data_IF_515831872008
#
_entry.id   IF_515831872008
#
_cell.length_a   1.000
_cell.length_b   1.000
_cell.length_c   1.000
_cell.angle_alpha   90.00
_cell.angle_beta   90.00
_cell.angle_gamma   90.00
#
_symmetry.space_group_name_H-M   'P 1'
#
loop_
_entity.id
_entity.type
_entity.pdbx_description
1 polymer ?
#
# COMPACT_ATOMS: atom_id res chain seq x y z
N UNK A 1 -7.95 -7.53 -30.15
CA UNK A 1 -6.63 -7.39 -29.81
C UNK A 1 -5.58 -8.65 -29.87
N UNK A 2 -4.69 -8.83 -30.49
CA UNK A 2 -3.91 -10.30 -30.32
C UNK A 2 -3.10 -10.44 -29.35
N UNK A 3 -3.06 -11.72 -28.96
CA UNK A 3 -2.51 -11.94 -27.72
C UNK A 3 -1.28 -11.63 -27.58
N UNK A 4 -0.57 -11.13 -28.43
CA UNK A 4 0.83 -10.29 -28.41
C UNK A 4 0.77 -8.70 -27.78
N UNK A 5 0.01 -8.34 -28.09
CA UNK A 5 -0.57 -6.90 -27.88
C UNK A 5 -0.76 -6.77 -26.41
N UNK A 6 -1.66 -7.62 -25.99
CA UNK A 6 -1.74 -7.81 -24.20
C UNK A 6 -0.79 -8.13 -23.27
N UNK A 7 0.53 -8.80 -23.75
CA UNK A 7 1.45 -9.32 -22.69
C UNK A 7 2.32 -8.19 -22.84
N UNK A 8 2.65 -7.74 -24.59
CA UNK A 8 3.61 -6.15 -24.06
C UNK A 8 2.84 -4.77 -23.45
N UNK A 9 1.59 -4.83 -23.61
CA UNK A 9 1.16 -4.06 -22.64
C UNK A 9 1.13 -4.19 -21.01
N UNK A 10 0.77 -5.16 -20.51
CA UNK A 10 1.33 -5.65 -19.40
C UNK A 10 2.63 -5.59 -18.53
N UNK A 11 3.66 -6.05 -19.97
CA UNK A 11 5.22 -6.26 -19.40
C UNK A 11 5.46 -4.06 -19.27
N UNK A 12 4.74 -3.05 -20.31
CA UNK A 12 5.37 -2.19 -20.04
C UNK A 12 4.65 -1.61 -18.53
N UNK A 13 3.64 -1.90 -17.84
CA UNK A 13 2.67 -1.89 -17.11
C UNK A 13 4.02 -2.07 -15.62
N UNK A 14 3.64 -3.24 -16.02
CA UNK A 14 4.80 -4.12 -14.60
C UNK A 14 6.33 -3.59 -14.20
N UNK A 15 6.73 -3.57 -15.45
CA UNK A 15 7.98 -2.24 -15.42
C UNK A 15 7.91 -1.06 -15.02
N UNK A 16 6.72 -0.26 -15.37
CA UNK A 16 6.43 0.99 -15.10
C UNK A 16 6.35 0.77 -13.64
N UNK A 17 5.24 0.05 -12.87
CA UNK A 17 4.80 -0.20 -11.90
C UNK A 17 6.47 -0.49 -10.60
N UNK A 18 7.30 -1.39 -11.10
CA UNK A 18 8.48 -1.61 -10.67
C UNK A 18 9.50 -0.36 -10.40
N UNK A 19 9.49 0.59 -11.45
CA UNK A 19 10.40 1.91 -11.93
C UNK A 19 10.01 3.06 -10.69
N UNK A 20 8.35 3.49 -10.58
CA UNK A 20 7.60 4.23 -9.98
C UNK A 20 8.05 3.96 -8.52
N UNK A 21 7.55 2.92 -8.35
CA UNK A 21 7.39 1.86 -6.63
C UNK A 21 7.77 1.24 -6.09
N UNK A 22 8.83 0.29 -6.65
CA UNK A 22 9.65 -0.29 -5.84
C UNK A 22 11.29 0.42 -6.17
N UNK A 23 11.41 1.05 -7.25
CA UNK A 23 12.76 1.97 -7.42
C UNK A 23 13.10 3.03 -6.72
N UNK A 24 11.68 4.00 -6.64
CA UNK A 24 11.46 5.16 -6.00
C UNK A 24 11.47 6.32 -7.49
N UNK A 25 11.84 6.07 -8.57
CA UNK A 25 11.99 6.38 -10.02
C UNK A 25 10.96 7.66 -10.38
N UNK A 26 10.08 8.90 -9.52
CA UNK A 26 9.38 9.00 -10.02
C UNK A 26 9.04 9.51 -11.26
N UNK A 27 9.79 10.42 -11.75
CA UNK A 27 10.43 11.24 -12.75
C UNK A 27 10.86 10.34 -13.51
N UNK A 28 11.11 9.01 -13.85
CA UNK A 28 11.28 8.36 -15.34
C UNK A 28 10.48 8.61 -15.84
N UNK A 29 11.51 8.73 -17.53
CA UNK A 29 10.53 8.90 -19.21
C UNK A 29 10.41 7.52 -19.16
N UNK A 30 9.28 8.04 -20.54
CA UNK A 30 8.69 6.98 -21.32
C UNK A 30 9.89 5.88 -21.79
N UNK A 31 11.34 7.02 -22.32
CA UNK A 31 12.19 6.07 -22.59
C UNK A 31 12.82 5.07 -21.71
N UNK A 32 13.42 6.23 -20.22
CA UNK A 32 13.58 4.92 -19.27
C UNK A 32 12.39 3.71 -19.32
N UNK A 33 11.47 3.72 -19.77
CA UNK A 33 10.15 2.27 -18.94
C UNK A 33 10.54 1.80 -20.53
N UNK A 34 10.78 2.18 -21.15
CA UNK A 34 10.58 1.08 -22.79
C UNK A 34 12.30 0.87 -23.00
N UNK A 35 13.42 1.29 -22.19
CA UNK A 35 14.40 0.94 -22.20
C UNK A 35 14.75 -0.41 -21.11
N UNK A 36 13.90 -0.19 -20.11
CA UNK A 36 13.89 -1.50 -19.11
C UNK A 36 13.13 -2.65 -18.98
N UNK A 37 12.18 -2.31 -20.33
CA UNK A 37 11.29 -3.50 -20.96
C UNK A 37 11.72 -4.02 -21.81
N UNK A 38 12.84 -3.65 -22.47
CA UNK A 38 13.19 -3.69 -24.00
C UNK A 38 12.13 -3.80 -24.40
N UNK A 39 11.64 -2.76 -24.93
CA UNK A 39 10.40 -2.65 -25.92
C UNK A 39 10.89 -1.08 -27.06
N UNK A 40 10.23 -1.00 -27.73
CA UNK A 40 10.77 0.40 -28.13
C UNK A 40 9.56 1.68 -28.02
N UNK A 41 10.46 2.99 -27.09
CA UNK A 41 9.39 3.78 -27.06
C UNK A 41 8.11 4.51 -27.73
N UNK A 42 7.65 4.21 -29.06
CA UNK A 42 6.92 4.10 -29.69
C UNK A 42 5.75 3.45 -29.62
N UNK A 43 5.87 1.94 -28.66
CA UNK A 43 5.22 1.22 -28.09
C UNK A 43 3.84 1.90 -26.77
N UNK A 44 5.34 2.39 -25.99
CA UNK A 44 4.92 2.46 -24.82
C UNK A 44 3.91 3.88 -25.05
N UNK A 45 4.21 4.62 -25.98
CA UNK A 45 3.14 6.13 -26.37
C UNK A 45 2.05 5.43 -27.16
N UNK A 46 1.86 4.10 -27.35
CA UNK A 46 0.90 3.69 -28.53
C UNK A 46 -0.09 2.92 -27.31
N UNK A 47 0.48 2.22 -26.19
CA UNK A 47 -0.47 1.96 -25.77
C UNK A 47 -1.09 2.70 -24.04
N UNK A 48 -0.39 3.65 -23.84
CA UNK A 48 -0.14 4.61 -23.24
C UNK A 48 -0.24 6.34 -23.28
N UNK A 49 -0.59 6.89 -24.31
CA UNK A 49 -0.01 8.21 -24.52
C UNK A 49 0.85 8.58 -24.51
N UNK A 50 0.91 8.77 -22.85
CA UNK A 50 1.44 9.56 -22.35
C UNK A 50 2.44 9.35 -20.60
N UNK A 51 3.41 9.81 -20.36
CA UNK A 51 4.25 9.17 -19.15
C UNK A 51 3.25 9.07 -18.40
N UNK A 52 2.28 9.93 -17.87
CA UNK A 52 1.20 10.25 -16.91
C UNK A 52 0.43 9.66 -16.66
N UNK A 53 -0.38 9.73 -18.12
CA UNK A 53 -1.36 8.35 -18.17
C UNK A 53 -0.78 7.03 -17.80
N UNK A 54 0.19 6.73 -17.95
CA UNK A 54 1.23 5.43 -17.54
C UNK A 54 1.11 5.44 -16.13
N UNK A 55 1.54 6.55 -15.61
CA UNK A 55 2.12 6.68 -14.01
C UNK A 55 0.59 6.50 -13.04
N UNK A 56 -0.42 7.12 -13.43
CA UNK A 56 -1.80 7.30 -12.69
C UNK A 56 -2.14 6.16 -13.00
N UNK A 57 -2.67 5.32 -13.85
CA UNK A 57 -2.98 3.79 -14.15
C UNK A 57 -2.42 2.86 -13.57
N UNK A 58 -0.61 2.74 -13.44
CA UNK A 58 -0.43 1.99 -12.54
C UNK A 58 -0.10 2.30 -11.06
N UNK A 59 -0.57 3.55 -10.64
CA UNK A 59 -0.77 3.71 -9.40
C UNK A 59 -2.31 3.39 -8.70
N UNK A 60 -3.20 3.29 -9.65
CA UNK A 60 -4.77 3.14 -9.49
C UNK A 60 -4.43 1.45 -9.69
N UNK A 61 -4.19 0.66 -10.53
CA UNK A 61 -3.52 -0.39 -10.57
C UNK A 61 -3.16 -1.05 -9.27
N UNK A 62 -2.17 -0.23 -8.45
CA UNK A 62 -1.37 -1.09 -7.18
C UNK A 62 -1.78 -0.60 -6.19
N UNK A 63 -3.31 0.85 -6.22
CA UNK A 63 -4.42 0.64 -5.27
C UNK A 63 -5.69 -0.39 -5.22
N UNK A 64 -5.85 -0.29 -6.08
CA UNK A 64 -7.26 -1.42 -6.24
C UNK A 64 -6.44 -2.62 -5.84
N UNK A 65 -5.55 -3.03 -6.26
CA UNK A 65 -4.77 -4.81 -5.58
C UNK A 65 -4.75 -4.43 -4.03
N UNK A 66 -4.71 -3.96 -3.60
CA UNK A 66 -4.78 -3.56 -2.35
C UNK A 66 -6.04 -3.62 -1.71
N UNK A 67 -6.98 -3.24 -2.21
CA UNK A 67 -8.37 -3.13 -1.73
C UNK A 67 -8.91 -4.38 -1.91
N UNK A 68 -8.68 -5.15 -2.97
CA UNK A 68 -8.82 -6.14 -3.59
C UNK A 68 -8.82 -7.03 -2.62
N UNK A 69 -7.38 -7.38 -2.79
CA UNK A 69 -6.79 -8.46 -1.49
C UNK A 69 -7.23 -8.07 -0.02
N UNK A 70 -7.77 -7.05 0.43
CA UNK A 70 -8.55 -6.47 1.74
C UNK A 70 -9.88 -6.66 1.74
N UNK A 71 -10.50 -6.70 0.49
CA UNK A 71 -11.86 -7.69 0.31
C UNK A 71 -11.71 -9.31 0.64
N UNK A 72 -10.91 -9.99 0.46
CA UNK A 72 -10.66 -10.98 -0.27
C UNK A 72 -10.21 -12.14 1.10
N UNK A 73 -9.34 -11.37 2.13
CA UNK A 73 -8.71 -11.46 3.02
C UNK A 73 -8.99 -11.54 4.81
N UNK A 74 -10.01 -10.12 4.17
CA UNK A 74 -10.85 -9.84 5.36
C UNK A 74 -12.01 -9.94 5.70
N UNK A 75 -12.77 -11.55 5.93
CA UNK A 75 -13.82 -11.31 5.91
C UNK A 75 -14.89 -11.08 7.33
N UNK A 76 -16.43 -10.91 7.38
CA UNK A 76 -17.25 -10.65 8.16
C UNK A 76 -17.18 -12.08 9.54
N UNK A 77 -16.79 -13.16 9.09
CA UNK A 77 -17.08 -14.25 9.73
C UNK A 77 -15.96 -14.51 10.51
N UNK A 78 -14.76 -13.55 10.40
CA UNK A 78 -13.78 -13.71 10.47
C UNK A 78 -13.73 -13.35 12.89
N UNK A 79 -12.54 -13.89 13.71
CA UNK A 79 -12.62 -13.41 14.25
C UNK A 79 -11.63 -12.00 14.34
N UNK A 80 -12.21 -10.83 15.32
CA UNK A 80 -11.46 -9.65 15.14
C UNK A 80 -9.78 -9.77 15.33
N UNK A 81 -9.10 -10.44 15.81
CA UNK A 81 -7.65 -10.77 15.77
C UNK A 81 -7.36 -11.19 14.29
N UNK A 82 -8.07 -12.38 13.81
CA UNK A 82 -7.70 -12.90 12.62
C UNK A 82 -7.57 -11.33 11.57
N UNK A 83 -8.88 -10.82 11.29
CA UNK A 83 -8.63 -9.49 10.56
C UNK A 83 -7.22 -8.49 10.56
N UNK A 84 -6.94 -7.99 12.50
CA UNK A 84 -6.25 -7.45 12.37
C UNK A 84 -4.72 -8.08 12.02
N UNK A 85 -4.75 -9.36 12.11
CA UNK A 85 -3.62 -10.46 11.34
C UNK A 85 -3.56 -10.11 10.14
N UNK A 86 -4.95 -10.46 8.99
CA UNK A 86 -4.87 -10.10 7.83
C UNK A 86 -4.15 -8.45 7.43
N UNK A 87 -4.93 -7.59 8.33
CA UNK A 87 -4.83 -6.05 7.77
C UNK A 87 -3.31 -5.74 7.80
N UNK A 88 -2.52 -6.50 8.47
CA UNK A 88 -1.71 -6.37 8.87
C UNK A 88 -0.50 -6.83 8.10
N UNK A 89 -0.61 -8.13 6.96
CA UNK A 89 0.21 -8.81 6.53
C UNK A 89 0.16 -8.20 5.15
N UNK A 90 -0.98 -7.62 4.45
CA UNK A 90 -1.42 -6.81 3.14
C UNK A 90 -0.66 -5.51 3.55
N UNK A 91 -0.86 -5.06 4.30
CA UNK A 91 -0.07 -3.43 4.22
C UNK A 91 1.50 -3.99 4.06
N UNK A 92 1.83 -4.62 5.12
CA UNK A 92 3.11 -5.18 5.00
C UNK A 92 3.88 -5.69 3.47
N UNK A 93 3.14 -6.71 2.91
CA UNK A 93 3.54 -7.11 2.24
C UNK A 93 3.62 -5.84 0.57
N UNK A 94 2.50 -5.17 1.01
CA UNK A 94 2.19 -3.84 -0.04
C UNK A 94 3.39 -3.28 -0.22
N UNK A 95 3.92 -2.46 1.59
CA UNK A 95 5.03 -1.45 1.41
C UNK A 95 6.33 -2.24 1.50
N UNK A 96 6.81 -3.64 1.20
CA UNK A 96 8.12 -3.84 1.30
C UNK A 96 8.15 -4.66 -0.24
N UNK A 97 7.08 -4.44 -1.02
CA UNK A 97 7.12 -4.97 -2.45
C UNK A 97 6.87 -4.09 -3.39
N UNK A 98 6.50 -2.64 -2.30
CA UNK A 98 6.63 -1.39 -3.46
C UNK A 98 6.34 0.19 -2.39
N UNK A 99 7.53 0.09 -1.55
CA UNK A 99 8.23 0.84 -0.75
C UNK A 99 7.87 2.58 -0.86
N UNK A 100 8.04 2.50 -2.02
CA UNK A 100 7.50 4.15 -2.72
C UNK A 100 6.17 4.54 -2.89
N UNK A 101 5.25 3.65 -2.99
CA UNK A 101 4.12 3.65 -3.32
C UNK A 101 3.32 4.76 -2.35
N UNK A 102 3.66 4.26 -0.75
CA UNK A 102 2.85 4.84 0.14
C UNK A 102 3.47 6.41 0.62
N UNK A 103 5.04 6.58 0.20
CA UNK A 103 6.00 7.99 0.44
C UNK A 103 5.22 8.88 -1.35
N UNK A 104 5.22 8.10 -2.70
CA UNK A 104 4.30 9.25 -3.20
C UNK A 104 2.93 9.68 -2.48
N UNK A 105 1.82 8.82 -2.35
CA UNK A 105 0.80 9.28 -1.75
C UNK A 105 0.89 10.38 -0.80
N UNK A 106 1.94 10.25 0.30
CA UNK A 106 1.94 11.35 1.31
C UNK A 106 2.69 12.45 0.82
N UNK A 107 3.47 12.67 -0.73
CA UNK A 107 3.73 13.40 -0.87
C UNK A 107 2.51 14.00 -2.09
N UNK A 108 1.86 13.63 -2.11
CA UNK A 108 0.40 14.29 -2.91
C UNK A 108 -0.17 14.79 -2.31
N UNK A 109 -0.36 14.96 -0.60
CA UNK A 109 -1.97 15.37 0.40
C UNK A 109 -1.96 16.56 0.42
N UNK A 110 -0.70 17.33 -0.57
CA UNK A 110 -0.92 18.55 -0.32
C UNK A 110 -1.52 19.39 -1.79
N UNK A 111 -1.82 18.36 -2.75
CA UNK A 111 -2.59 18.44 -3.86
C UNK A 111 -4.09 18.07 -4.15
N UNK A 112 -5.13 18.86 -4.09
CA UNK A 112 -6.16 19.05 -3.58
C UNK A 112 -6.78 18.14 -4.71
N UNK A 113 -6.51 18.62 -6.03
CA UNK A 113 -7.10 17.30 -7.22
C UNK A 113 -6.70 16.10 -7.23
N UNK A 114 -5.29 15.52 -6.37
CA UNK A 114 -5.13 14.35 -6.04
C UNK A 114 -5.95 13.69 -5.08
N UNK A 115 -5.52 14.66 -4.05
CA UNK A 115 -7.10 14.11 -2.68
C UNK A 115 -8.03 13.95 -3.21
N UNK A 116 -8.94 14.93 -3.87
CA UNK A 116 -10.35 14.68 -4.46
C UNK A 116 -10.76 13.09 -5.02
N UNK A 117 -9.61 12.74 -6.34
CA UNK A 117 -9.53 12.03 -6.90
C UNK A 117 -9.57 10.48 -5.63
N UNK A 118 -8.30 10.40 -4.98
CA UNK A 118 -8.12 9.72 -3.81
C UNK A 118 -9.60 9.30 -3.38
N UNK A 119 -10.30 10.13 -2.95
CA UNK A 119 -11.32 9.98 -2.23
C UNK A 119 -12.95 9.84 -2.28
N UNK A 120 -12.82 10.17 -3.77
CA UNK A 120 -13.85 10.50 -5.01
C UNK A 120 -14.05 8.51 -5.15
N UNK A 121 -13.39 7.92 -5.19
CA UNK A 121 -12.93 7.01 -6.10
C UNK A 121 -13.15 5.87 -4.69
N UNK A 122 -13.12 5.85 -2.98
CA UNK A 122 -13.43 4.99 -2.53
C UNK A 122 -14.80 4.46 -3.31
N UNK A 123 -15.19 3.30 -3.23
CA UNK A 123 -16.27 2.61 -3.02
C UNK A 123 -16.57 2.67 -1.82
N UNK A 124 -17.00 3.45 -1.18
CA UNK A 124 -17.93 3.66 0.50
C UNK A 124 -18.53 2.22 0.59
N UNK A 125 -17.53 1.83 1.36
CA UNK A 125 -18.35 0.70 2.05
C UNK A 125 -18.42 0.67 3.51
N UNK A 126 -19.50 2.10 3.49
CA UNK A 126 -20.07 2.66 5.08
C UNK A 126 -20.82 1.62 5.90
N UNK A 127 -21.86 1.00 5.23
CA UNK A 127 -21.76 -0.89 6.39
C UNK A 127 -20.86 -1.39 6.48
N UNK A 128 -19.28 -1.58 5.76
CA UNK A 128 -18.36 -2.12 6.15
C UNK A 128 -17.09 -1.41 7.72
N UNK A 129 -17.40 -0.46 6.98
CA UNK A 129 -17.00 0.47 7.95
C UNK A 129 -17.49 0.48 9.20
N UNK A 130 -19.08 1.20 9.43
CA UNK A 130 -19.51 1.05 10.35
C UNK A 130 -19.59 -0.13 11.77
N UNK A 131 -19.29 -1.30 10.79
CA UNK A 131 -19.51 -2.72 11.10
C UNK A 131 -18.24 -3.05 11.71
N UNK A 132 -17.08 -2.81 11.28
CA UNK A 132 -15.65 -2.86 12.03
C UNK A 132 -15.28 -1.77 12.74
N UNK A 133 -15.61 -0.34 12.97
CA UNK A 133 -16.16 -0.05 14.45
C UNK A 133 -16.62 -0.79 15.28
N UNK A 134 -18.16 -1.07 15.29
CA UNK A 134 -18.73 -1.81 16.35
C UNK A 134 -17.87 -2.70 17.02
N UNK A 135 -17.13 -3.56 15.98
CA UNK A 135 -16.30 -4.82 16.36
C UNK A 135 -15.04 -4.15 17.45
N UNK A 136 -14.62 -2.85 17.01
CA UNK A 136 -13.14 -2.42 17.48
C UNK A 136 -14.00 -1.97 19.01
N UNK A 137 -15.25 -1.18 19.06
CA UNK A 137 -15.43 -0.92 20.32
C UNK A 137 -16.61 -2.01 21.84
N UNK A 138 -16.62 -3.46 20.28
CA UNK A 138 -17.20 -4.68 21.11
C UNK A 138 -15.41 -5.42 22.05
N UNK A 139 -14.22 -5.37 21.21
CA UNK A 139 -13.57 -5.79 21.65
C UNK A 139 -12.78 -5.05 22.39
N UNK A 140 -12.71 -3.71 22.53
CA UNK A 140 -12.55 -2.52 23.90
C UNK A 140 -13.37 -3.04 25.25
N UNK A 141 -14.65 -2.93 25.25
CA UNK A 141 -15.84 -3.54 25.95
C UNK A 141 -15.10 -4.80 26.71
N UNK A 142 -15.49 -5.56 25.68
CA UNK A 142 -14.49 -6.95 26.13
C UNK A 142 -13.34 -7.28 27.12
N UNK A 143 -12.10 -5.65 26.88
CA UNK A 143 -10.90 -6.02 27.51
C UNK A 143 -10.16 -6.83 26.75
N UNK A 144 -9.88 -7.13 25.16
CA UNK A 144 -8.93 -7.59 24.74
C UNK A 144 -8.56 -6.59 23.83
N UNK A 145 -8.71 -5.07 23.79
CA UNK A 145 -7.64 -4.37 23.02
C UNK A 145 -7.72 -2.99 24.06
N UNK A 146 -6.92 -2.26 24.57
CA UNK A 146 -7.07 -0.71 25.06
C UNK A 146 -8.17 0.24 24.67
N UNK A 147 -8.93 0.76 26.04
CA UNK A 147 -9.79 1.54 25.68
C UNK A 147 -9.26 2.70 25.12
N UNK A 148 -10.01 3.54 23.93
CA UNK A 148 -9.48 4.47 23.06
C UNK A 148 -10.52 4.88 22.44
N UNK A 149 -10.75 5.96 21.84
CA UNK A 149 -11.49 6.26 20.82
C UNK A 149 -11.31 5.43 19.34
N UNK A 150 -11.85 4.77 18.68
CA UNK A 150 -12.25 3.48 17.29
C UNK A 150 -11.20 4.19 16.26
N UNK A 151 -11.14 5.39 16.11
CA UNK A 151 -10.48 6.25 15.17
C UNK A 151 -8.89 6.37 15.47
N UNK A 152 -8.54 6.31 17.18
CA UNK A 152 -7.47 6.32 17.40
C UNK A 152 -7.10 5.10 17.40
N UNK A 153 -7.09 3.94 17.63
CA UNK A 153 -7.33 2.45 17.29
C UNK A 153 -6.48 2.34 15.83
N UNK A 154 -7.34 2.99 15.07
CA UNK A 154 -7.16 2.86 13.34
C UNK A 154 -5.66 3.47 13.07
N UNK A 155 -5.67 4.61 13.54
CA UNK A 155 -4.85 5.46 13.15
C UNK A 155 -3.08 4.57 13.74
N UNK A 156 -3.55 4.36 15.30
CA UNK A 156 -2.28 3.96 15.58
C UNK A 156 -1.63 2.76 14.80
N UNK A 157 -2.86 1.61 14.70
CA UNK A 157 -2.61 0.28 14.01
C UNK A 157 -2.01 1.21 12.66
N UNK A 158 -2.31 1.65 11.57
CA UNK A 158 -1.88 2.52 10.17
C UNK A 158 -0.40 2.81 10.51
N UNK A 159 0.05 3.75 11.61
CA UNK A 159 1.09 4.14 11.83
C UNK A 159 2.43 2.87 12.34
N UNK A 160 1.87 2.29 13.14
CA UNK A 160 2.98 1.07 13.44
C UNK A 160 3.14 0.78 12.50
N UNK A 161 2.26 -0.39 11.10
CA UNK A 161 2.59 -0.15 10.13
C UNK A 161 3.49 0.18 8.76
N UNK A 162 3.02 1.05 8.64
CA UNK A 162 3.86 1.87 7.79
C UNK A 162 4.77 2.70 7.93
N UNK A 163 4.50 3.28 8.94
CA UNK A 163 5.77 4.30 9.27
C UNK A 163 7.07 3.70 9.21
N UNK A 164 7.40 2.49 9.53
CA UNK A 164 8.70 1.92 9.30
C UNK A 164 9.15 1.82 8.30
N UNK A 165 8.32 1.79 7.04
CA UNK A 165 8.56 1.67 5.80
C UNK A 165 8.66 2.60 5.04
N UNK A 166 7.80 3.72 5.30
CA UNK A 166 8.22 5.08 4.48
C UNK A 166 9.13 6.14 5.20
N UNK A 167 9.66 5.47 6.38
CA UNK A 167 10.60 6.55 7.12
C UNK A 167 12.21 5.63 7.59
N UNK A 168 11.90 4.73 6.48
CA UNK A 168 13.55 3.56 6.25
C UNK A 168 14.60 4.56 5.88
N UNK A 169 14.46 5.12 4.88
CA UNK A 169 15.99 5.54 4.64
C UNK A 169 16.26 6.81 5.82
N UNK A 170 15.50 7.12 6.43
CA UNK A 170 15.43 7.92 7.71
C UNK A 170 16.04 7.05 8.97
N UNK A 171 15.59 5.91 9.23
CA UNK A 171 15.47 5.15 9.94
C UNK A 171 17.19 4.06 10.14
N UNK A 172 17.04 3.78 8.94
CA UNK A 172 18.53 3.29 8.68
C UNK A 172 19.79 4.38 8.92
N UNK A 173 19.49 5.40 8.88
CA UNK A 173 20.76 6.71 8.63
C UNK A 173 20.46 7.05 10.25
N UNK A 174 19.34 7.29 10.54
CA UNK A 174 19.60 7.58 12.16
C UNK A 174 19.91 7.20 13.05
N UNK A 175 19.62 5.65 13.08
CA UNK A 175 19.83 4.23 14.19
C UNK A 175 20.86 3.18 13.82
N UNK A 176 21.60 4.19 12.41
CA UNK A 176 23.16 3.52 12.36
C UNK A 176 22.86 1.97 11.53
N UNK A 177 21.35 1.48 11.39
CA UNK A 177 21.06 0.35 10.91
C UNK A 177 21.34 -0.09 9.65
N UNK A 178 21.96 -1.02 9.17
CA UNK A 178 22.25 -1.88 7.93
C UNK A 178 20.72 -2.04 7.48
N UNK A 179 21.22 -2.65 6.08
CA UNK A 179 19.56 -3.37 5.34
C UNK A 179 19.29 -4.64 5.85
N UNK A 180 20.49 -5.55 6.36
CA UNK A 180 19.82 -6.29 7.31
C UNK A 180 19.07 -6.98 8.36
N UNK A 181 19.86 -5.74 9.41
CA UNK A 181 19.03 -5.45 10.36
C UNK A 181 17.97 -4.60 10.42
N UNK A 182 17.65 -3.87 9.40
CA UNK A 182 16.19 -3.39 8.79
C UNK A 182 15.01 -4.47 8.44
N UNK A 183 15.70 -5.23 7.90
CA UNK A 183 14.67 -6.56 6.92
C UNK A 183 14.26 -7.39 8.27
N UNK A 184 15.42 -7.51 9.69
CA UNK A 184 15.00 -8.47 10.50
C UNK A 184 13.93 -7.87 11.53
N UNK A 185 13.87 -6.36 11.53
CA UNK A 185 12.65 -5.58 12.30
C UNK A 185 11.80 -5.42 11.69
N UNK A 186 11.59 -5.82 10.20
CA UNK A 186 10.47 -5.64 9.57
C UNK A 186 9.55 -7.35 9.56
N UNK A 187 10.63 -7.81 9.57
CA UNK A 187 10.31 -9.84 9.71
C UNK A 187 9.47 -9.81 10.97
N UNK A 188 9.75 -8.87 12.13
CA UNK A 188 9.53 -9.28 13.45
C UNK A 188 7.88 -7.70 14.06
N UNK A 189 7.48 -7.63 12.75
CA UNK A 189 6.98 -6.09 12.75
C UNK A 189 5.70 -6.88 13.43
N UNK A 190 5.02 -7.73 12.70
CA UNK A 190 3.65 -7.90 12.93
C UNK A 190 3.40 -8.32 14.26
N UNK A 191 4.23 -9.37 15.15
CA UNK A 191 4.08 -9.71 16.12
C UNK A 191 4.71 -8.79 17.18
N UNK A 192 4.99 -7.70 17.29
CA UNK A 192 5.46 -6.57 17.87
C UNK A 192 4.17 -5.65 18.28
N UNK A 193 3.72 -5.34 16.47
CA UNK A 193 2.40 -4.89 16.74
C UNK A 193 1.01 -5.61 17.42
N UNK A 194 0.97 -6.62 17.52
CA UNK A 194 -0.50 -7.56 17.95
C UNK A 194 0.30 -7.57 19.32
N UNK A 195 1.55 -7.86 19.65
CA UNK A 195 1.29 -7.30 21.89
C UNK A 195 1.54 -5.98 21.70
N UNK A 196 1.44 -5.08 21.15
CA UNK A 196 1.10 -3.92 21.35
C UNK A 196 -0.38 -3.04 21.19
N UNK A 197 -1.28 -3.86 20.52
CA UNK A 197 -2.72 -4.16 20.68
C UNK A 197 -3.46 -4.73 21.61
N UNK A 198 -2.74 -6.08 21.40
CA UNK A 198 -4.02 -7.09 22.04
C UNK A 198 -3.14 -7.26 23.86
N UNK A 199 -4.21 -6.94 24.84
CA UNK A 199 -3.82 -7.11 25.89
C UNK A 199 -3.38 -8.41 26.57
N UNK A 200 -4.16 -9.20 26.04
CA UNK A 200 -3.72 -11.34 26.38
C UNK A 200 -3.73 -12.20 25.00
#
# INVERSE_FOLDING_TARGET
MSIKDGHTEKLIRDTAMRIFFKEGRFHATTQDIADAAGVNRTLVHYYFRSRDILFKQVFEEGRTAFFKKLDEMVQPEQSFRVKIEHLIDIWMEQGIEYPFLDTYLVSQLNNPSVLEELTENRVDNEDRKAAFYKEIKAEMKAGSITKMEPMQFLLNLAAMVSYPIIMRPLLERALSIDEKDFNKIVAGRKEAILKTIFLK
#
